data_IF_695768181208
#
_entry.id   IF_695768181208
#
_cell.length_a   1.000
_cell.length_b   1.000
_cell.length_c   1.000
_cell.angle_alpha   90.00
_cell.angle_beta   90.00
_cell.angle_gamma   90.00
#
_symmetry.space_group_name_H-M   'P 1'
#
loop_
_entity.id
_entity.type
_entity.pdbx_description
1 polymer ?
#
# COMPACT_ATOMS: atom_id res chain seq x y z
N UNK A 1 37.07 32.35 56.28
CA UNK A 1 36.73 33.62 55.02
C UNK A 1 37.24 32.77 53.63
N UNK A 2 38.21 32.51 53.23
CA UNK A 2 38.87 32.29 52.35
C UNK A 2 38.04 30.82 51.03
N UNK A 3 37.79 30.14 52.06
CA UNK A 3 36.85 28.87 51.84
C UNK A 3 35.62 29.36 51.54
N UNK A 4 34.97 29.91 51.87
CA UNK A 4 33.55 30.38 52.04
C UNK A 4 33.25 30.95 50.51
N UNK A 5 34.43 31.88 49.86
CA UNK A 5 34.32 32.38 48.49
C UNK A 5 34.78 31.46 47.67
N UNK A 6 35.48 30.24 47.93
CA UNK A 6 35.92 29.04 47.24
C UNK A 6 35.12 28.53 46.41
N UNK A 7 33.77 28.19 47.60
CA UNK A 7 32.57 26.98 47.32
C UNK A 7 31.54 28.12 46.22
N UNK A 8 31.22 29.60 46.52
CA UNK A 8 30.49 30.18 45.97
C UNK A 8 30.90 30.50 44.46
N UNK A 9 32.21 30.14 43.54
CA UNK A 9 32.73 29.94 42.56
C UNK A 9 32.93 29.00 41.90
N UNK A 10 33.21 28.01 42.81
CA UNK A 10 32.46 26.45 41.91
C UNK A 10 31.17 26.15 41.63
N UNK A 11 30.21 26.70 42.55
CA UNK A 11 28.96 26.58 42.82
C UNK A 11 28.27 27.12 41.47
N UNK A 12 28.69 28.24 41.14
CA UNK A 12 28.31 28.94 39.81
C UNK A 12 29.02 28.46 38.46
N UNK A 13 29.99 28.51 38.69
CA UNK A 13 30.50 26.90 37.53
C UNK A 13 29.99 26.51 37.41
N UNK A 14 29.68 25.35 38.13
CA UNK A 14 28.70 24.03 37.84
C UNK A 14 27.47 24.42 37.49
N UNK A 15 26.78 25.48 38.57
CA UNK A 15 24.88 26.13 37.23
C UNK A 15 25.66 26.61 36.05
N UNK A 16 26.45 27.43 35.44
CA UNK A 16 26.55 27.70 34.25
C UNK A 16 27.20 26.39 33.40
N UNK A 17 27.72 25.35 33.32
CA UNK A 17 27.94 24.32 33.08
C UNK A 17 26.88 23.65 32.53
N UNK A 18 25.78 23.07 33.62
CA UNK A 18 24.52 22.43 33.29
C UNK A 18 23.49 23.46 32.41
N UNK A 19 23.47 25.01 32.52
CA UNK A 19 22.32 25.81 31.36
C UNK A 19 23.01 25.82 30.46
N UNK A 20 24.47 25.38 30.29
CA UNK A 20 25.14 25.37 29.08
C UNK A 20 24.51 23.69 27.88
N UNK A 21 24.76 23.17 29.00
CA UNK A 21 24.11 21.24 28.58
C UNK A 21 22.94 21.47 28.33
N UNK A 22 22.16 21.73 29.66
CA UNK A 22 20.65 22.18 28.68
C UNK A 22 20.63 22.78 27.74
N UNK A 23 21.01 24.34 27.29
CA UNK A 23 20.41 24.98 25.97
C UNK A 23 20.93 23.95 25.00
N UNK A 24 21.87 23.62 24.91
CA UNK A 24 22.96 22.45 23.89
C UNK A 24 21.72 21.24 23.59
N UNK A 25 21.35 20.70 24.46
CA UNK A 25 20.35 19.56 24.62
C UNK A 25 18.77 19.72 24.39
N UNK A 26 18.50 20.89 24.17
CA UNK A 26 18.00 21.74 23.82
C UNK A 26 17.72 21.89 22.34
N UNK A 27 18.65 22.65 21.79
CA UNK A 27 19.50 23.25 20.38
C UNK A 27 19.19 21.81 19.52
N UNK A 28 20.12 20.75 20.03
CA UNK A 28 19.83 19.36 19.34
C UNK A 28 18.44 18.53 19.25
N UNK A 29 17.48 18.65 20.14
CA UNK A 29 16.45 18.23 20.18
C UNK A 29 15.31 18.80 18.85
N UNK A 30 15.58 20.61 19.15
CA UNK A 30 14.80 21.16 18.17
C UNK A 30 15.49 20.83 16.55
N UNK A 31 16.83 20.87 16.56
CA UNK A 31 17.38 20.21 15.02
C UNK A 31 16.93 19.16 14.85
N UNK A 32 16.82 17.70 15.51
CA UNK A 32 16.28 16.54 15.25
C UNK A 32 14.70 16.47 15.08
N UNK A 33 13.59 17.37 15.85
CA UNK A 33 12.81 17.83 15.28
C UNK A 33 12.49 18.06 13.88
N UNK A 34 12.87 19.68 13.55
CA UNK A 34 12.53 20.03 12.16
C UNK A 34 13.38 18.81 11.06
N UNK A 35 14.56 18.05 11.46
CA UNK A 35 15.35 17.32 10.57
C UNK A 35 13.92 16.40 10.18
N UNK A 36 13.10 16.10 11.25
CA UNK A 36 12.32 14.67 11.01
C UNK A 36 10.55 15.43 9.99
N UNK A 37 10.60 16.09 10.37
CA UNK A 37 9.51 17.23 9.88
C UNK A 37 9.79 17.21 7.97
N UNK A 38 11.20 17.81 7.97
CA UNK A 38 11.85 18.17 6.78
C UNK A 38 11.57 16.88 6.30
N UNK A 39 12.18 15.70 6.30
CA UNK A 39 12.35 14.60 5.79
C UNK A 39 10.83 13.71 5.57
N UNK A 40 9.47 13.64 6.22
CA UNK A 40 8.50 13.60 5.99
C UNK A 40 7.65 14.43 5.16
N UNK A 41 7.93 15.72 5.30
CA UNK A 41 7.18 16.68 4.08
C UNK A 41 8.09 16.56 2.62
N UNK A 42 9.63 16.18 2.59
CA UNK A 42 9.92 16.22 1.62
C UNK A 42 9.27 14.40 0.96
N UNK A 43 9.71 13.34 1.65
CA UNK A 43 8.83 12.31 1.33
C UNK A 43 7.37 12.78 0.31
N UNK A 44 6.23 13.19 1.48
CA UNK A 44 4.96 13.26 0.67
C UNK A 44 4.78 14.12 -0.60
N UNK A 45 5.82 15.11 -0.61
CA UNK A 45 6.25 16.16 -1.73
C UNK A 45 6.40 15.29 -2.85
N UNK A 46 7.55 14.61 -2.83
CA UNK A 46 8.16 13.31 -3.81
C UNK A 46 7.24 12.31 -4.42
N UNK A 47 6.40 11.48 -3.17
CA UNK A 47 5.42 10.54 -3.68
C UNK A 47 4.37 11.54 -4.87
N UNK A 48 3.56 12.89 -4.21
CA UNK A 48 3.22 13.65 -5.42
C UNK A 48 3.53 14.07 -6.50
N UNK A 49 4.85 14.47 -6.21
CA UNK A 49 5.22 14.55 -7.77
C UNK A 49 5.58 13.60 -8.90
N UNK A 50 5.61 11.99 -8.52
CA UNK A 50 5.86 10.92 -8.65
C UNK A 50 4.59 10.60 -8.76
N UNK A 51 3.46 10.67 -8.44
CA UNK A 51 1.92 10.09 -8.83
C UNK A 51 1.48 10.81 -10.25
N UNK A 52 1.74 12.34 -9.77
CA UNK A 52 1.41 13.34 -11.44
C UNK A 52 2.08 13.06 -12.19
N UNK A 53 3.46 12.90 -12.20
CA UNK A 53 3.98 12.39 -13.39
C UNK A 53 4.10 11.58 -14.18
N UNK A 54 3.82 9.97 -13.72
CA UNK A 54 3.27 9.01 -13.84
C UNK A 54 1.66 8.83 -14.01
N UNK A 55 1.12 9.18 -13.86
CA UNK A 55 -0.04 9.59 -14.64
C UNK A 55 -0.15 10.34 -15.32
N UNK A 56 0.56 11.66 -15.93
CA UNK A 56 0.91 12.48 -17.12
C UNK A 56 1.33 11.46 -18.16
N UNK A 57 2.35 10.37 -17.81
CA UNK A 57 2.77 9.36 -18.30
C UNK A 57 1.95 8.13 -18.81
N UNK A 58 0.85 7.72 -18.05
CA UNK A 58 0.42 6.88 -18.19
C UNK A 58 -1.24 7.26 -19.30
N UNK A 59 -1.17 8.86 -18.98
CA UNK A 59 -2.34 9.21 -19.58
C UNK A 59 -1.70 9.30 -21.61
N UNK A 60 -0.34 9.87 -21.57
CA UNK A 60 -0.26 9.74 -22.71
C UNK A 60 0.11 8.62 -23.61
N UNK A 61 0.28 7.21 -22.87
CA UNK A 61 0.28 5.89 -23.00
C UNK A 61 -1.38 5.81 -23.80
N UNK A 62 -2.12 5.91 -22.55
CA UNK A 62 -3.68 5.72 -23.09
C UNK A 62 -3.97 6.06 -24.35
N UNK A 63 -4.08 7.89 -24.46
CA UNK A 63 -3.60 8.48 -25.55
C UNK A 63 -3.32 7.78 -26.54
N UNK A 64 -2.08 7.24 -27.13
CA UNK A 64 -1.26 6.43 -27.95
C UNK A 64 -2.49 5.34 -28.38
N UNK A 65 -2.70 4.38 -27.46
CA UNK A 65 -3.89 3.36 -27.41
C UNK A 65 -5.34 3.58 -28.17
N UNK A 66 -5.58 4.66 -27.86
CA UNK A 66 -6.98 5.24 -28.07
C UNK A 66 -6.67 5.55 -29.74
N UNK A 67 -5.42 6.07 -30.01
CA UNK A 67 -5.58 6.45 -31.38
C UNK A 67 -5.36 5.52 -32.25
N UNK A 68 -4.38 4.62 -31.53
CA UNK A 68 -4.23 3.38 -32.65
C UNK A 68 -5.90 2.33 -33.01
N UNK A 69 -6.22 2.19 -31.73
CA UNK A 69 -8.09 1.64 -31.60
C UNK A 69 -8.80 2.23 -32.06
N UNK A 70 -8.93 3.51 -32.50
CA UNK A 70 -9.45 4.42 -33.56
C UNK A 70 -8.95 4.14 -34.89
N UNK A 71 -7.58 4.82 -35.50
CA UNK A 71 -7.59 4.35 -36.04
C UNK A 71 -7.71 3.31 -36.98
N UNK A 72 -7.32 1.83 -36.05
CA UNK A 72 -7.89 1.09 -37.09
C UNK A 72 -9.20 0.64 -36.78
N UNK A 73 -10.29 1.16 -36.08
CA UNK A 73 -11.58 0.74 -36.35
C UNK A 73 -11.87 1.38 -37.44
N UNK A 74 -11.46 2.88 -37.66
CA UNK A 74 -11.93 3.74 -38.97
C UNK A 74 -11.46 2.93 -40.42
N UNK A 75 -10.53 2.58 -40.10
CA UNK A 75 -9.68 1.54 -41.56
C UNK A 75 -10.38 0.55 -41.85
N UNK A 76 -10.90 -0.44 -40.28
CA UNK A 76 -11.80 -1.66 -40.85
C UNK A 76 -13.63 -1.37 -41.30
N UNK A 77 -13.59 0.00 -41.09
CA UNK A 77 -14.54 0.55 -41.34
C UNK A 77 -14.67 0.56 -43.09
N UNK A 78 -13.64 0.67 -43.90
CA UNK A 78 -13.28 1.25 -45.34
C UNK A 78 -12.70 0.20 -46.25
N UNK A 79 -11.87 -0.22 -45.42
CA UNK A 79 -11.45 -2.00 -46.15
C UNK A 79 -10.64 -2.83 -44.81
N UNK A 80 -11.64 -3.91 -45.07
CA UNK A 80 -11.41 -4.89 -43.62
C UNK A 80 -10.51 -5.65 -44.19
N UNK A 81 -9.89 -6.26 -45.51
CA UNK A 81 -9.00 -6.97 -45.69
C UNK A 81 -7.65 -6.87 -45.75
N UNK A 82 -6.85 -6.72 -46.69
CA UNK A 82 -5.49 -6.60 -46.99
C UNK A 82 -4.71 -4.92 -46.68
N UNK A 83 -5.64 -4.10 -46.57
CA UNK A 83 -4.95 -2.83 -46.43
C UNK A 83 -4.86 -3.25 -44.58
N UNK A 84 -5.95 -3.59 -43.46
CA UNK A 84 -6.18 -3.19 -42.37
C UNK A 84 -5.30 -4.61 -41.71
N UNK A 85 -4.75 -5.58 -42.27
CA UNK A 85 -4.04 -6.51 -42.08
C UNK A 85 -2.19 -6.19 -42.09
N UNK A 86 -2.05 -5.06 -42.92
CA UNK A 86 -1.01 -4.97 -42.92
C UNK A 86 -0.78 -3.43 -42.16
N UNK A 87 -1.88 -2.93 -41.51
CA UNK A 87 -1.95 -1.68 -40.67
C UNK A 87 -1.54 -2.40 -39.18
N UNK A 88 -2.24 -3.23 -39.32
CA UNK A 88 -2.67 -3.90 -37.11
C UNK A 88 -1.10 -4.25 -37.36
N UNK A 89 -0.39 -4.78 -38.14
CA UNK A 89 1.02 -5.65 -38.38
C UNK A 89 1.85 -4.64 -38.37
N UNK A 90 1.73 -3.20 -38.45
CA UNK A 90 2.56 -2.07 -38.37
C UNK A 90 2.00 -1.58 -36.86
N UNK A 91 0.95 -1.44 -36.55
CA UNK A 91 0.80 -0.90 -35.23
C UNK A 91 1.35 -2.13 -34.27
N UNK A 92 1.47 -3.41 -34.49
CA UNK A 92 2.08 -4.11 -33.36
C UNK A 92 3.78 -3.55 -33.14
N UNK A 93 4.10 -3.52 -34.68
CA UNK A 93 5.39 -3.08 -34.76
C UNK A 93 5.92 -1.50 -34.17
N UNK A 94 5.17 -1.10 -33.72
CA UNK A 94 5.26 0.39 -33.62
C UNK A 94 5.17 0.33 -31.99
N UNK A 95 4.78 -0.45 -31.31
CA UNK A 95 4.96 -0.70 -29.80
C UNK A 95 6.08 -1.73 -29.32
N UNK A 96 6.57 -1.36 -28.19
CA UNK A 96 7.68 -2.13 -27.88
C UNK A 96 7.38 -3.41 -27.70
N UNK A 97 8.50 -4.62 -28.51
CA UNK A 97 8.12 -6.09 -28.26
C UNK A 97 7.16 -6.70 -26.95
N UNK A 98 5.99 -7.55 -27.03
CA UNK A 98 5.15 -7.73 -25.55
C UNK A 98 4.38 -6.97 -25.16
N UNK A 99 4.34 -6.03 -25.68
CA UNK A 99 3.25 -4.63 -24.66
C UNK A 99 1.87 -4.91 -25.14
N UNK A 100 1.89 -5.43 -26.60
CA UNK A 100 0.24 -5.41 -27.03
C UNK A 100 0.61 -7.26 -27.75
N UNK A 101 -0.10 -7.95 -26.78
CA UNK A 101 -0.08 -9.15 -26.79
C UNK A 101 -0.89 -9.71 -28.32
N UNK A 102 -2.10 -9.00 -28.47
CA UNK A 102 -2.46 -9.52 -29.79
C UNK A 102 -3.72 -8.45 -29.55
N UNK A 103 -4.24 -8.18 -31.00
CA UNK A 103 -4.90 -6.67 -32.00
C UNK A 103 -6.33 -7.88 -32.24
N UNK A 104 -7.50 -7.60 -32.08
CA UNK A 104 -8.39 -8.24 -32.77
C UNK A 104 -9.31 -7.52 -32.91
N UNK A 105 -10.11 -7.85 -34.22
CA UNK A 105 -11.36 -7.34 -34.55
C UNK A 105 -12.82 -8.48 -33.87
N UNK A 106 -13.48 -7.64 -33.28
CA UNK A 106 -15.02 -8.68 -33.46
C UNK A 106 -16.02 -7.97 -34.01
N UNK A 107 -17.05 -8.66 -35.29
CA UNK A 107 -18.10 -8.02 -35.42
C UNK A 107 -19.59 -7.52 -34.38
N UNK A 108 -20.38 -7.10 -34.94
CA UNK A 108 -21.41 -6.61 -34.19
C UNK A 108 -22.57 -8.00 -33.41
N UNK A 109 -21.69 -8.98 -33.70
CA UNK A 109 -22.55 -10.26 -32.72
C UNK A 109 -21.68 -10.80 -32.16
N UNK A 110 -20.70 -9.85 -31.85
CA UNK A 110 -19.45 -10.00 -30.62
C UNK A 110 -18.07 -11.62 -31.37
N UNK A 111 -18.23 -11.83 -32.61
CA UNK A 111 -17.68 -13.19 -33.24
C UNK A 111 -16.11 -12.01 -33.75
N UNK A 112 -15.58 -13.14 -33.20
CA UNK A 112 -13.56 -12.57 -33.77
C UNK A 112 -13.51 -12.59 -35.04
N UNK A 113 -13.41 -11.73 -36.05
CA UNK A 113 -13.35 -11.70 -37.36
C UNK A 113 -11.68 -11.53 -37.95
N UNK A 114 -11.24 -10.63 -37.07
CA UNK A 114 -9.80 -11.01 -37.49
C UNK A 114 -8.96 -10.86 -36.30
N UNK A 115 -7.73 -11.83 -36.22
CA UNK A 115 -6.58 -11.68 -35.37
C UNK A 115 -5.13 -11.83 -35.78
N UNK A 116 -4.23 -10.78 -34.90
CA UNK A 116 -3.40 -10.74 -35.21
C UNK A 116 -2.10 -11.78 -34.79
N UNK A 117 -2.84 -12.61 -33.40
CA UNK A 117 -2.31 -13.98 -33.48
C UNK A 117 -2.65 -14.53 -34.65
N UNK A 118 -1.37 -16.12 -35.34
CA UNK A 118 -1.55 -16.59 -36.32
C UNK A 118 -2.77 -17.23 -37.26
N UNK A 119 -3.24 -17.13 -38.42
CA UNK A 119 -4.09 -16.98 -39.14
C UNK A 119 -4.96 -18.25 -38.86
N UNK A 120 -4.20 -19.43 -38.47
CA UNK A 120 -5.40 -20.99 -37.76
C UNK A 120 -5.15 -20.49 -36.03
N UNK A 121 -5.19 -19.51 -35.65
CA UNK A 121 -5.40 -19.54 -34.05
C UNK A 121 -6.63 -19.13 -33.78
N UNK A 122 -7.12 -20.58 -32.62
CA UNK A 122 -8.27 -20.98 -32.03
C UNK A 122 -9.03 -19.84 -31.82
N UNK A 123 -8.49 -18.66 -31.78
CA UNK A 123 -9.33 -17.27 -31.50
C UNK A 123 -10.49 -16.93 -32.39
N UNK A 124 -9.79 -17.13 -33.49
CA UNK A 124 -11.07 -16.61 -34.88
C UNK A 124 -12.71 -17.46 -34.52
N UNK A 125 -13.08 -16.67 -34.63
CA UNK A 125 -15.10 -17.30 -34.86
C UNK A 125 -15.39 -17.68 -32.98
N UNK A 126 -14.26 -17.27 -31.76
CA UNK A 126 -14.92 -17.30 -30.65
C UNK A 126 -15.45 -16.26 -30.63
N UNK A 127 -16.68 -15.95 -29.64
CA UNK A 127 -16.86 -15.56 -29.32
C UNK A 127 -16.78 -14.76 -27.87
N UNK A 128 -16.96 -12.71 -27.94
CA UNK A 128 -16.45 -12.39 -27.18
C UNK A 128 -17.60 -11.19 -26.33
N UNK A 129 -18.89 -11.82 -27.18
CA UNK A 129 -20.26 -10.99 -26.65
C UNK A 129 -20.59 -10.68 -25.41
N UNK A 130 -20.23 -11.97 -24.64
CA UNK A 130 -20.41 -12.00 -23.14
C UNK A 130 -19.27 -10.80 -22.41
N UNK A 131 -18.06 -10.55 -23.09
CA UNK A 131 -17.24 -9.80 -22.51
C UNK A 131 -17.18 -8.34 -22.13
N UNK A 132 -17.04 -8.24 -21.21
CA UNK A 132 -17.37 -6.45 -20.75
C UNK A 132 -16.73 -5.80 -21.55
N UNK A 133 -15.69 -5.26 -22.18
CA UNK A 133 -14.84 -4.62 -23.39
C UNK A 133 -15.61 -4.75 -24.83
N UNK A 134 -16.31 -5.53 -24.84
CA UNK A 134 -17.23 -5.44 -26.20
C UNK A 134 -18.75 -5.19 -25.81
N UNK A 135 -19.52 -5.65 -24.61
CA UNK A 135 -20.76 -5.00 -24.06
C UNK A 135 -20.50 -3.16 -23.41
N UNK A 136 -19.62 -2.76 -23.13
CA UNK A 136 -19.70 -1.02 -22.86
C UNK A 136 -20.04 -0.48 -24.07
N UNK A 137 -19.32 -0.87 -25.53
CA UNK A 137 -19.90 -0.44 -26.13
C UNK A 137 -20.49 -0.30 -27.50
N UNK A 138 -22.20 -1.74 -26.57
CA UNK A 138 -23.43 -2.33 -27.16
C UNK A 138 -24.10 -1.18 -26.34
N UNK A 139 -24.17 -0.76 -25.54
CA UNK A 139 -24.89 0.13 -24.88
C UNK A 139 -24.75 1.51 -24.13
N UNK A 140 -23.55 2.10 -25.35
CA UNK A 140 -22.75 3.26 -25.05
C UNK A 140 -22.93 3.80 -26.75
N UNK A 141 -23.91 5.06 -26.88
CA UNK A 141 -23.95 5.90 -27.76
C UNK A 141 -22.32 7.01 -27.98
N UNK A 142 -21.59 6.71 -27.49
CA UNK A 142 -20.78 7.49 -27.30
C UNK A 142 -19.20 6.66 -27.77
N UNK A 143 -18.49 7.21 -28.94
CA UNK A 143 -17.52 6.59 -29.48
C UNK A 143 -16.09 6.64 -28.80
N UNK A 144 -15.95 5.82 -27.24
CA UNK A 144 -14.72 6.09 -26.18
C UNK A 144 -13.82 4.99 -26.22
N UNK A 145 -12.69 5.28 -25.67
CA UNK A 145 -11.93 4.14 -25.06
C UNK A 145 -12.23 3.44 -24.06
N UNK A 146 -12.47 2.09 -23.90
CA UNK A 146 -12.89 1.04 -22.79
C UNK A 146 -11.90 0.28 -22.08
N UNK A 147 -11.67 0.53 -21.37
CA UNK A 147 -9.89 -0.27 -20.35
C UNK A 147 -10.93 -0.94 -19.56
N UNK A 148 -10.43 -2.38 -19.40
CA UNK A 148 -11.06 -3.63 -18.57
C UNK A 148 -10.26 -4.04 -17.65
N UNK A 149 -10.60 -4.33 -16.44
CA UNK A 149 -9.70 -5.44 -15.27
C UNK A 149 -8.85 -6.08 -16.12
N UNK A 150 -7.69 -6.58 -15.92
CA UNK A 150 -6.91 -7.46 -15.96
C UNK A 150 -7.93 -8.87 -16.58
N UNK A 151 -7.66 -9.56 -17.13
CA UNK A 151 -8.45 -10.97 -17.71
C UNK A 151 -7.70 -12.02 -18.08
N UNK A 152 -7.72 -13.22 -17.41
CA UNK A 152 -7.02 -14.28 -18.46
C UNK A 152 -7.65 -14.94 -19.50
N UNK A 153 -6.97 -14.79 -20.47
CA UNK A 153 -7.03 -15.20 -21.95
C UNK A 153 -7.33 -16.44 -22.09
N UNK A 154 -8.62 -17.07 -22.79
CA UNK A 154 -9.20 -18.16 -22.88
C UNK A 154 -8.31 -19.21 -23.19
N UNK A 155 -7.66 -18.88 -24.87
CA UNK A 155 -7.08 -19.57 -25.32
C UNK A 155 -5.41 -19.29 -25.26
N UNK A 156 -5.24 -17.86 -24.47
CA UNK A 156 -3.37 -17.45 -24.41
C UNK A 156 -3.25 -17.98 -23.04
N UNK A 157 -3.80 -18.10 -22.18
CA UNK A 157 -3.74 -18.45 -20.84
C UNK A 157 -2.85 -17.33 -20.17
N UNK A 158 -3.14 -16.30 -20.71
CA UNK A 158 -2.15 -14.73 -20.21
C UNK A 158 -2.85 -14.10 -20.06
N UNK A 159 -2.32 -13.30 -18.84
CA UNK A 159 -3.35 -12.13 -18.64
C UNK A 159 -3.36 -10.81 -19.69
N UNK A 160 -4.19 -10.01 -19.62
CA UNK A 160 -4.06 -9.20 -19.91
C UNK A 160 -5.29 -8.34 -19.90
N UNK A 161 -4.59 -6.79 -20.13
CA UNK A 161 -5.77 -5.31 -20.14
C UNK A 161 -6.17 -5.41 -21.05
N UNK A 162 -7.56 -5.58 -21.49
CA UNK A 162 -8.50 -5.10 -22.92
C UNK A 162 -8.57 -4.07 -22.63
N UNK A 163 -7.87 -3.53 -23.89
CA UNK A 163 -8.66 -1.99 -24.70
C UNK A 163 -9.34 -2.11 -25.93
N UNK A 164 -10.38 -1.50 -25.60
CA UNK A 164 -11.65 -1.68 -26.71
C UNK A 164 -12.30 -0.41 -27.35
N UNK A 165 -12.22 -0.34 -28.60
CA UNK A 165 -12.93 0.93 -29.55
C UNK A 165 -13.80 0.58 -30.49
N UNK A 166 -15.05 1.39 -30.56
CA UNK A 166 -15.84 0.75 -31.04
C UNK A 166 -15.77 1.14 -32.76
N UNK A 167 -16.35 0.09 -33.37
CA UNK A 167 -16.44 0.02 -35.17
C UNK A 167 -17.96 0.80 -35.32
N UNK A 168 -17.86 1.57 -36.09
CA UNK A 168 -19.29 1.77 -37.42
C UNK A 168 -19.67 1.44 -38.05
N UNK A 169 -20.94 0.99 -38.69
CA UNK A 169 -21.05 0.00 -40.21
C UNK A 169 -22.26 1.13 -40.03
N UNK A 170 -21.81 2.27 -41.24
CA UNK A 170 -22.39 3.41 -41.21
C UNK A 170 -23.16 4.00 -40.27
N UNK A 171 -24.93 4.22 -39.32
CA UNK A 171 -25.22 5.17 -38.24
C UNK A 171 -25.33 3.64 -37.22
N UNK A 172 -25.15 2.65 -37.36
CA UNK A 172 -25.21 1.41 -36.61
C UNK A 172 -23.89 1.08 -35.99
N UNK A 173 -23.82 0.28 -34.99
CA UNK A 173 -22.66 -0.39 -34.17
C UNK A 173 -21.99 -1.53 -34.95
N UNK A 174 -20.88 -1.43 -35.76
CA UNK A 174 -20.08 -2.74 -36.79
C UNK A 174 -19.67 -4.02 -35.86
N UNK A 175 -19.20 -3.69 -34.53
CA UNK A 175 -18.02 -4.20 -33.94
C UNK A 175 -17.47 -3.62 -32.86
N UNK A 176 -16.09 -3.72 -32.59
CA UNK A 176 -15.11 -3.28 -31.67
C UNK A 176 -14.14 -4.32 -31.98
N UNK A 177 -12.55 -3.15 -31.88
CA UNK A 177 -11.83 -3.49 -32.43
C UNK A 177 -10.55 -3.29 -30.80
N UNK A 178 -9.79 -4.69 -30.53
CA UNK A 178 -9.70 -4.95 -29.07
C UNK A 178 -7.96 -4.85 -28.79
N UNK A 179 -7.36 -4.34 -28.44
CA UNK A 179 -6.33 -4.52 -28.25
C UNK A 179 -5.70 -4.93 -26.35
N UNK A 180 -4.94 -6.24 -27.05
CA UNK A 180 -5.01 -7.11 -25.38
C UNK A 180 -3.41 -6.66 -24.98
N UNK A 181 -3.72 -5.84 -24.31
CA UNK A 181 -2.42 -5.30 -23.09
C UNK A 181 -1.69 -5.91 -22.23
N UNK A 182 -0.40 -5.84 -22.58
CA UNK A 182 0.61 -7.11 -21.41
C UNK A 182 0.75 -5.97 -19.77
N UNK A 183 -0.10 -6.61 -18.97
CA UNK A 183 0.02 -5.96 -17.47
C UNK A 183 1.42 -5.72 -16.86
N UNK A 184 2.20 -6.92 -17.08
CA UNK A 184 3.75 -6.74 -17.43
C UNK A 184 4.56 -5.90 -17.50
N UNK A 185 4.13 -5.37 -19.10
CA UNK A 185 5.28 -4.43 -19.42
C UNK A 185 4.11 -2.92 -18.70
N UNK A 186 3.03 -2.85 -18.47
CA UNK A 186 2.70 -1.74 -17.48
C UNK A 186 3.61 -1.49 -16.09
N UNK A 187 3.51 -2.80 -15.77
CA UNK A 187 4.39 -3.28 -14.51
C UNK A 187 5.71 -2.59 -14.62
N UNK A 188 6.73 -2.97 -15.70
CA UNK A 188 7.91 -2.63 -15.78
C UNK A 188 7.93 -1.16 -16.17
N UNK A 189 6.77 -0.32 -17.22
CA UNK A 189 7.16 1.29 -16.92
C UNK A 189 7.13 2.09 -15.81
N UNK A 190 6.30 1.46 -14.66
CA UNK A 190 6.34 1.77 -13.44
C UNK A 190 7.23 1.55 -12.15
N UNK A 191 8.00 0.58 -12.50
CA UNK A 191 9.93 0.43 -11.68
C UNK A 191 10.41 0.89 -12.26
N UNK A 192 10.63 1.61 -13.44
CA UNK A 192 12.03 2.14 -14.01
C UNK A 192 11.86 3.04 -13.11
N UNK A 193 10.78 3.98 -12.48
CA UNK A 193 10.72 5.38 -12.36
C UNK A 193 10.92 5.25 -9.95
N UNK A 194 11.56 3.98 -9.95
CA UNK A 194 12.38 3.88 -8.52
C UNK A 194 13.48 3.20 -8.49
N UNK A 195 14.43 3.43 -8.36
CA UNK A 195 15.83 3.66 -8.62
C UNK A 195 16.20 2.16 -7.05
N UNK A 196 16.16 2.57 -5.75
CA UNK A 196 15.91 1.31 -4.74
C UNK A 196 14.71 1.57 -4.07
N UNK A 197 14.40 0.51 -3.07
CA UNK A 197 13.55 0.58 -1.78
C UNK A 197 12.13 -0.10 -1.65
N UNK A 198 11.55 0.30 -0.43
CA UNK A 198 9.61 -0.39 -0.46
C UNK A 198 9.07 0.55 -0.66
N UNK A 199 9.19 1.37 -1.87
CA UNK A 199 8.40 2.12 -2.65
C UNK A 199 7.65 1.39 -3.72
N UNK A 200 6.34 1.98 -4.23
CA UNK A 200 5.56 1.11 -4.90
C UNK A 200 5.07 2.37 -5.99
N UNK A 201 4.50 1.96 -7.18
CA UNK A 201 3.65 2.88 -8.02
C UNK A 201 2.74 1.60 -8.59
N UNK A 202 1.83 1.95 -8.34
CA UNK A 202 0.12 1.81 -9.07
C UNK A 202 -0.35 2.47 -10.12
N UNK A 203 -1.39 1.09 -10.69
CA UNK A 203 -1.87 2.09 -11.81
C UNK A 203 -3.60 1.32 -11.41
N UNK A 204 -4.32 2.08 -11.51
CA UNK A 204 -5.27 1.72 -10.83
C UNK A 204 -6.75 1.84 -11.80
N UNK A 205 -7.99 1.31 -12.17
CA UNK A 205 -8.72 1.70 -12.47
C UNK A 205 -9.83 2.35 -11.64
N UNK A 206 -10.75 3.22 -12.07
CA UNK A 206 -11.72 4.12 -11.01
C UNK A 206 -12.77 2.93 -10.00
N UNK A 207 -12.75 1.79 -10.83
CA UNK A 207 -13.42 1.15 -9.66
C UNK A 207 -12.40 0.34 -8.68
N UNK A 208 -11.39 0.87 -9.01
CA UNK A 208 -10.40 -0.01 -7.79
C UNK A 208 -9.34 -0.90 -7.99
N UNK A 209 -9.60 -1.95 -9.24
CA UNK A 209 -8.82 -2.67 -9.75
C UNK A 209 -7.14 -2.19 -9.72
N UNK A 210 -6.68 -3.14 -9.70
CA UNK A 210 -5.08 -3.13 -9.93
C UNK A 210 -5.20 -3.62 -11.54
N UNK A 211 -4.58 -2.58 -12.41
CA UNK A 211 -4.07 -2.91 -14.12
C UNK A 211 -2.53 -2.89 -13.99
N UNK A 212 -1.97 -2.03 -13.72
CA UNK A 212 -0.42 -2.50 -12.84
C UNK A 212 0.53 -2.48 -11.53
N UNK A 213 1.07 -3.07 -10.88
CA UNK A 213 2.11 -2.55 -9.83
C UNK A 213 3.46 -2.82 -9.88
N UNK A 214 4.34 -1.73 -9.56
CA UNK A 214 5.86 -2.03 -9.69
C UNK A 214 6.31 -2.91 -9.16
N UNK A 215 5.90 -3.41 -8.05
CA UNK A 215 6.65 -4.86 -7.05
C UNK A 215 5.44 -5.76 -7.34
N UNK A 216 5.23 -7.09 -7.04
CA UNK A 216 4.04 -7.88 -6.98
C UNK A 216 2.92 -7.92 -7.71
N UNK A 217 3.51 -7.68 -9.16
CA UNK A 217 2.36 -7.51 -10.41
C UNK A 217 1.21 -9.05 -10.72
N UNK A 218 2.01 -10.37 -10.14
CA UNK A 218 1.16 -11.20 -10.38
C UNK A 218 0.05 -11.63 -9.33
N UNK A 219 0.59 -11.13 -7.81
CA UNK A 219 -0.23 -11.36 -6.88
C UNK A 219 -1.54 -10.30 -7.00
N UNK A 220 -1.64 -9.30 -7.94
CA UNK A 220 -2.50 -8.10 -8.16
C UNK A 220 -3.42 -8.17 -9.03
N UNK A 221 -3.20 -9.38 -10.47
CA UNK A 221 -4.03 -9.61 -11.33
C UNK A 221 -5.47 -9.35 -11.08
N UNK A 222 -5.92 -10.12 -10.03
CA UNK A 222 -7.29 -10.20 -10.27
C UNK A 222 -7.97 -9.62 -8.73
N UNK A 223 -7.58 -8.72 -8.15
CA UNK A 223 -7.49 -8.04 -6.88
C UNK A 223 -7.97 -6.46 -7.14
N UNK A 224 -8.64 -5.87 -5.97
CA UNK A 224 -8.75 -4.60 -6.29
C UNK A 224 -8.25 -4.18 -4.77
N UNK A 225 -8.11 -3.13 -5.06
CA UNK A 225 -7.77 -2.08 -3.41
C UNK A 225 -8.97 -2.36 -2.37
N UNK A 226 -8.92 -1.99 -1.45
CA UNK A 226 -9.89 -2.13 -0.36
C UNK A 226 -10.50 -0.99 -0.71
N UNK A 227 -12.22 -1.06 -0.52
CA UNK A 227 -12.69 0.33 -0.93
C UNK A 227 -12.54 1.18 0.10
N UNK A 228 -11.68 1.33 1.19
CA UNK A 228 -11.32 2.17 1.77
C UNK A 228 -10.44 3.23 2.05
N UNK A 229 -9.77 2.80 0.66
CA UNK A 229 -8.63 3.79 0.14
C UNK A 229 -9.14 5.45 -0.50
N UNK A 230 -8.51 6.43 -0.11
CA UNK A 230 -9.37 7.51 -0.23
C UNK A 230 -9.89 7.87 -2.06
N UNK A 231 -8.81 7.50 -3.22
CA UNK A 231 -9.05 7.52 -3.86
C UNK A 231 -10.63 6.87 -4.51
N UNK A 232 -10.98 5.71 -3.24
CA UNK A 232 -12.08 5.08 -3.79
C UNK A 232 -13.21 6.14 -2.90
N UNK A 233 -12.94 6.33 -1.85
CA UNK A 233 -14.21 7.77 -0.91
C UNK A 233 -14.52 8.48 -1.69
N UNK A 234 -13.36 8.94 -2.35
CA UNK A 234 -13.81 10.84 -3.00
C UNK A 234 -13.62 10.23 -4.52
N UNK A 235 -14.39 10.31 -5.18
CA UNK A 235 -14.39 10.30 -6.79
C UNK A 235 -14.43 10.91 -7.79
N UNK A 236 -14.92 12.55 -6.84
CA UNK A 236 -15.10 13.56 -7.37
C UNK A 236 -13.35 14.73 -7.31
N UNK A 237 -13.09 13.87 -6.08
CA UNK A 237 -11.33 14.45 -6.50
C UNK A 237 -10.62 13.97 -7.27
N UNK A 238 -9.56 14.66 -7.54
CA UNK A 238 -8.48 14.50 -8.99
C UNK A 238 -7.20 14.16 -8.45
N UNK A 239 -6.77 14.33 -7.11
CA UNK A 239 -5.81 13.72 -6.41
C UNK A 239 -5.75 13.95 -5.08
N UNK A 240 -4.85 13.14 -3.94
CA UNK A 240 -4.82 13.44 -2.90
C UNK A 240 -4.05 12.48 -2.24
N UNK A 241 -3.95 12.57 -1.09
CA UNK A 241 -2.79 11.90 -0.36
C UNK A 241 -3.39 11.24 1.46
N UNK A 242 -2.75 9.85 1.48
CA UNK A 242 -3.12 9.01 2.04
C UNK A 242 -1.78 8.16 3.07
N UNK A 243 -2.01 7.64 4.06
CA UNK A 243 -0.98 6.84 5.01
C UNK A 243 -1.68 5.43 5.18
N UNK A 244 -1.65 4.72 4.92
CA UNK A 244 -1.94 3.45 4.98
C UNK A 244 -1.22 1.97 4.92
N UNK A 245 -1.05 0.68 5.62
CA UNK A 245 -0.62 -0.21 5.13
C UNK A 245 -0.54 -0.98 3.87
N UNK A 246 0.27 -1.45 3.03
CA UNK A 246 0.48 -2.08 1.74
C UNK A 246 -0.62 -3.32 2.02
N UNK A 247 -2.05 -3.51 1.33
CA UNK A 247 -2.53 -5.00 1.93
C UNK A 247 -1.62 -5.99 1.56
N UNK A 248 -0.99 -6.33 1.08
CA UNK A 248 0.35 -7.47 0.23
C UNK A 248 1.26 -7.75 1.22
N UNK A 249 1.68 -6.44 1.74
CA UNK A 249 3.16 -6.39 2.57
C UNK A 249 3.35 -6.16 4.28
N UNK A 250 2.25 -5.46 4.67
CA UNK A 250 1.93 -5.08 6.08
C UNK A 250 3.00 -3.85 6.17
N UNK A 251 3.59 -3.31 5.13
CA UNK A 251 4.23 -1.61 4.95
C UNK A 251 3.57 -0.92 5.27
N UNK A 252 3.55 -0.16 5.82
CA UNK A 252 2.92 1.73 6.32
C UNK A 252 3.53 2.11 5.07
N UNK A 253 3.13 3.17 4.34
CA UNK A 253 2.61 3.53 3.14
C UNK A 253 2.56 4.96 3.13
N UNK A 254 3.34 6.00 2.94
CA UNK A 254 2.58 7.24 2.28
C UNK A 254 2.29 7.03 0.94
N UNK A 255 0.86 7.29 0.48
CA UNK A 255 0.59 7.24 -0.54
C UNK A 255 0.15 8.36 -1.52
N UNK A 256 0.77 9.02 -2.46
CA UNK A 256 -0.08 10.05 -3.11
C UNK A 256 -0.60 9.39 -4.39
N UNK A 257 -1.75 10.20 -4.63
CA UNK A 257 -2.57 9.53 -6.09
C UNK A 257 -2.93 11.07 -6.66
N UNK A 258 -2.79 10.41 -8.07
CA UNK A 258 -3.64 11.63 -9.19
C UNK A 258 -4.28 10.41 -10.14
N UNK A 259 -5.43 11.04 -10.88
CA UNK A 259 -6.33 10.73 -11.74
C UNK A 259 -6.07 11.15 -12.86
N UNK A 260 -6.04 10.26 -13.64
CA UNK A 260 -5.69 10.30 -15.30
C UNK A 260 -7.24 11.28 -15.77
N UNK A 261 -6.69 12.22 -16.69
CA UNK A 261 -7.34 13.46 -16.51
C UNK A 261 -8.54 12.94 -17.83
N UNK A 262 -8.37 12.04 -18.96
CA UNK A 262 -9.61 11.42 -19.69
C UNK A 262 -9.81 9.83 -19.75
N UNK A 263 -8.94 9.62 -18.81
CA UNK A 263 -9.48 7.90 -18.93
C UNK A 263 -9.87 7.70 -17.28
N UNK A 264 -10.68 6.96 -17.22
CA UNK A 264 -11.29 6.69 -15.43
C UNK A 264 -10.15 5.47 -14.72
N UNK A 265 -8.80 5.75 -15.14
CA UNK A 265 -7.88 5.59 -14.49
C UNK A 265 -7.05 6.66 -13.41
N UNK A 266 -6.28 6.23 -12.38
CA UNK A 266 -5.63 6.66 -11.26
C UNK A 266 -4.48 6.00 -11.16
N UNK A 267 -3.51 7.34 -10.95
CA UNK A 267 -1.70 6.16 -10.69
C UNK A 267 -1.40 6.89 -9.45
N UNK A 268 -0.95 6.29 -8.46
CA UNK A 268 -0.17 5.93 -7.31
C UNK A 268 1.26 5.84 -7.18
N UNK A 269 1.78 6.52 -6.28
CA UNK A 269 2.76 6.21 -5.78
C UNK A 269 2.88 6.15 -4.09
N UNK A 270 3.56 5.13 -3.67
CA UNK A 270 3.43 4.66 -1.94
C UNK A 270 5.09 4.95 -1.86
N UNK A 271 5.27 5.44 -0.71
CA UNK A 271 6.81 5.41 -0.01
C UNK A 271 7.00 5.07 1.15
N UNK A 272 8.12 4.49 1.75
CA UNK A 272 7.95 3.66 2.82
C UNK A 272 7.82 4.73 4.05
N UNK A 273 7.32 4.98 5.16
CA UNK A 273 7.07 5.95 5.95
C UNK A 273 8.21 5.59 6.46
N UNK A 274 9.43 6.56 6.80
CA UNK A 274 10.97 6.56 7.82
C UNK A 274 10.36 6.03 9.35
N UNK A 275 9.40 6.59 9.97
CA UNK A 275 9.48 6.36 11.28
C UNK A 275 7.93 5.11 11.34
N UNK A 276 8.24 3.67 12.18
CA UNK A 276 6.87 3.96 13.13
C UNK A 276 5.81 4.38 13.05
N UNK A 277 4.63 4.48 12.86
CA UNK A 277 3.14 5.50 13.61
C UNK A 277 3.36 4.83 14.93
N UNK A 278 4.13 3.95 15.82
CA UNK A 278 3.90 3.87 17.27
C UNK A 278 4.55 4.82 17.92
N UNK A 279 5.71 5.51 17.29
CA UNK A 279 6.45 6.29 18.56
C UNK A 279 6.05 7.93 18.18
N UNK A 280 4.88 8.28 17.95
CA UNK A 280 4.56 9.63 18.31
C UNK A 280 4.17 9.58 19.66
N UNK A 281 5.24 8.88 20.41
CA UNK A 281 4.65 9.45 22.35
C UNK A 281 5.73 10.48 22.43
N UNK A 282 5.00 11.43 22.96
CA UNK A 282 5.15 12.97 23.43
C UNK A 282 6.09 12.98 23.85
N UNK A 283 6.62 14.19 23.32
CA UNK A 283 8.14 14.39 23.19
C UNK A 283 8.30 14.89 25.25
N UNK A 284 7.23 15.04 25.91
CA UNK A 284 7.25 15.73 27.27
C UNK A 284 7.85 14.25 28.41
N UNK A 285 7.62 13.11 27.24
CA UNK A 285 8.61 11.98 28.41
C UNK A 285 9.93 11.67 28.41
N UNK A 286 10.89 12.44 27.29
CA UNK A 286 12.04 13.08 27.79
C UNK A 286 12.79 13.86 28.54
N UNK A 287 11.79 14.90 28.91
CA UNK A 287 12.19 15.90 29.75
C UNK A 287 12.03 15.74 31.26
N UNK A 288 11.37 14.29 31.64
CA UNK A 288 11.04 13.85 33.55
C UNK A 288 12.69 13.80 33.79
N UNK A 289 13.88 13.58 33.49
CA UNK A 289 15.22 13.24 33.82
C UNK A 289 16.01 14.25 34.34
N UNK A 290 15.65 15.49 34.35
CA UNK A 290 16.19 16.89 35.11
C UNK A 290 15.59 17.78 36.13
N UNK A 291 14.39 17.23 36.50
CA UNK A 291 13.90 17.87 37.60
C UNK A 291 14.39 17.07 38.97
N UNK A 292 14.37 17.65 40.22
CA UNK A 292 14.25 17.14 41.49
C UNK A 292 13.07 16.80 41.40
N UNK A 293 12.80 15.61 42.26
CA UNK A 293 11.92 14.94 42.53
C UNK A 293 10.45 15.52 43.41
N UNK A 294 10.72 16.64 44.27
CA UNK A 294 9.64 17.74 44.81
C UNK A 294 8.99 18.30 43.70
N UNK A 295 9.25 18.73 42.57
CA UNK A 295 8.86 19.63 41.78
C UNK A 295 7.41 18.42 40.80
N UNK A 296 8.35 16.89 40.64
CA UNK A 296 7.22 16.12 40.14
C UNK A 296 6.20 16.10 40.56
N UNK A 297 5.83 16.05 42.00
CA UNK A 297 4.70 15.63 42.48
C UNK A 297 3.71 16.70 42.65
N UNK A 298 4.04 18.05 42.21
CA UNK A 298 3.50 19.64 41.90
C UNK A 298 2.66 19.32 40.39
N UNK A 299 3.67 18.66 39.38
CA UNK A 299 3.20 18.61 38.13
C UNK A 299 2.04 17.77 38.13
N UNK A 300 2.33 16.49 38.82
CA UNK A 300 1.46 15.55 38.74
C UNK A 300 -0.55 15.50 39.55
N UNK A 301 0.07 16.70 40.26
CA UNK A 301 -1.37 17.22 41.20
C UNK A 301 -1.93 18.24 40.63
N UNK A 302 -1.53 18.69 39.67
CA UNK A 302 -2.15 19.74 38.59
C UNK A 302 -2.85 19.06 37.44
N UNK A 303 -2.67 18.34 36.74
CA UNK A 303 -2.93 17.19 35.59
C UNK A 303 -4.14 16.71 35.75
N UNK A 304 -4.89 16.60 37.54
CA UNK A 304 -6.50 16.14 37.64
C UNK A 304 -6.44 14.47 37.51
N UNK A 305 -5.60 13.71 37.28
CA UNK A 305 -6.00 12.32 36.85
C UNK A 305 -5.92 11.18 38.40
N UNK A 306 -6.99 11.10 38.71
CA UNK A 306 -7.37 10.01 39.94
C UNK A 306 -7.02 8.71 39.32
N UNK A 307 -5.90 8.00 40.39
CA UNK A 307 -5.65 6.77 39.99
C UNK A 307 -6.51 6.51 40.85
N UNK A 308 -7.51 5.30 40.61
CA UNK A 308 -8.22 4.44 41.59
C UNK A 308 -7.96 3.54 41.64
N UNK A 309 -6.93 3.22 43.20
CA UNK A 309 -6.60 2.36 43.41
C UNK A 309 -8.04 1.07 43.90
N UNK A 310 -8.69 0.41 42.86
CA UNK A 310 -9.22 -0.65 43.36
C UNK A 310 -8.19 -2.36 43.42
N UNK A 311 -7.59 -2.60 44.53
CA UNK A 311 -6.69 -3.83 44.50
C UNK A 311 -8.32 -4.51 45.63
N UNK A 312 -8.58 -5.16 44.52
CA UNK A 312 -9.66 -6.11 45.30
C UNK A 312 -8.46 -7.53 45.75
N UNK A 313 -8.62 -7.51 47.05
CA UNK A 313 -7.81 -8.40 48.20
C UNK A 313 -8.44 -9.46 47.49
N UNK A 314 -8.12 -10.40 46.69
CA UNK A 314 -9.09 -11.90 46.61
C UNK A 314 -7.90 -13.03 47.63
N UNK A 315 -8.22 -12.67 48.65
CA UNK A 315 -7.80 -13.87 50.03
C UNK A 315 -8.16 -15.13 49.14
N UNK A 316 -8.00 -16.18 49.44
CA UNK A 316 -7.63 -17.66 49.08
C UNK A 316 -8.18 -18.15 50.42
N UNK A 317 -9.19 -18.39 50.82
CA UNK A 317 -9.71 -19.30 51.65
C UNK A 317 -10.20 -20.51 51.34
N UNK A 318 -9.10 -21.55 51.81
CA UNK A 318 -9.99 -23.17 51.56
C UNK A 318 -11.21 -23.54 51.99
N UNK A 319 -12.07 -23.97 51.98
CA UNK A 319 -12.32 -25.91 52.85
C UNK A 319 -13.60 -26.33 51.74
N UNK A 320 -13.49 -27.51 51.58
CA UNK A 320 -14.78 -28.14 51.49
C UNK A 320 -15.41 -28.60 50.40
N UNK A 321 -15.07 -29.33 49.51
CA UNK A 321 -16.16 -29.79 49.12
C UNK A 321 -15.41 -31.42 47.90
N UNK A 322 -16.25 -32.54 48.49
CA UNK A 322 -16.09 -33.91 48.18
C UNK A 322 -16.34 -34.25 47.01
N UNK A 323 -15.42 -34.43 45.47
CA UNK A 323 -16.51 -35.10 44.54
C UNK A 323 -15.44 -35.58 43.71
N UNK A 324 -15.36 -37.13 43.06
CA UNK A 324 -14.89 -37.87 42.50
C UNK A 324 -14.37 -37.49 40.96
N UNK A 325 -13.80 -37.78 40.22
CA UNK A 325 -13.31 -39.03 39.51
C UNK A 325 -13.21 -38.59 38.04
N UNK A 326 -12.54 -38.19 37.01
CA UNK A 326 -11.35 -38.92 36.11
C UNK A 326 -10.59 -38.11 35.48
N UNK A 327 -9.48 -38.49 35.40
CA UNK A 327 -8.84 -39.45 34.80
C UNK A 327 -8.31 -38.65 33.43
N UNK A 328 -6.98 -39.24 32.86
CA UNK A 328 -6.14 -39.10 31.86
C UNK A 328 -5.92 -37.85 30.99
N UNK A 329 -4.19 -38.02 31.24
CA UNK A 329 -3.08 -38.17 30.53
C UNK A 329 -2.08 -36.74 30.57
N UNK A 330 -1.06 -36.68 30.99
CA UNK A 330 0.47 -35.93 30.38
C UNK A 330 0.78 -37.24 28.88
N UNK A 331 1.32 -36.44 28.31
CA UNK A 331 2.57 -36.78 27.54
C UNK A 331 3.26 -35.51 26.88
N UNK A 332 4.31 -34.88 27.26
CA UNK A 332 5.77 -34.75 26.54
C UNK A 332 5.84 -34.09 25.43
N UNK A 333 7.02 -33.48 25.81
CA UNK A 333 8.72 -33.37 25.21
C UNK A 333 9.49 -32.66 25.57
N UNK A 334 10.84 -32.88 26.11
CA UNK A 334 11.71 -32.49 26.43
C UNK A 334 12.65 -31.38 25.40
N UNK A 335 13.45 -30.27 25.84
CA UNK A 335 14.89 -30.82 26.00
C UNK A 335 15.15 -29.82 27.35
N UNK A 336 16.47 -30.99 27.88
CA UNK A 336 17.88 -30.33 28.52
C UNK A 336 19.01 -30.38 28.19
N UNK A 337 19.95 -29.90 28.16
CA UNK A 337 21.40 -29.38 28.44
C UNK A 337 21.85 -28.68 28.99
N UNK A 338 22.56 -28.35 29.68
CA UNK A 338 23.51 -29.12 30.58
C UNK A 338 25.41 -28.65 30.22
N UNK A 339 25.18 -27.99 31.51
CA UNK A 339 26.93 -27.66 31.99
C UNK A 339 26.56 -25.93 32.56
N UNK A 340 27.20 -25.97 34.06
CA UNK A 340 28.14 -26.82 34.50
C UNK A 340 28.83 -25.80 35.42
N UNK A 341 28.28 -25.80 36.66
CA UNK A 341 28.78 -25.92 38.35
C UNK A 341 29.67 -24.37 38.38
N UNK A 342 29.34 -23.57 39.47
CA UNK A 342 29.92 -23.28 40.55
C UNK A 342 31.10 -22.39 40.60
N UNK A 343 30.72 -21.16 41.20
CA UNK A 343 31.68 -20.36 42.67
C UNK A 343 30.73 -19.41 43.18
N UNK A 344 30.81 -19.80 44.88
CA UNK A 344 30.26 -18.85 45.52
C UNK A 344 30.54 -17.08 45.93
N UNK A 345 29.56 -16.62 45.42
CA UNK A 345 29.65 -15.89 47.09
C UNK A 345 28.27 -14.55 47.30
N UNK A 346 27.81 -14.26 48.52
CA UNK A 346 26.76 -13.62 49.38
C UNK A 346 27.50 -11.84 48.98
N UNK A 347 26.63 -11.13 48.61
CA UNK A 347 26.75 -9.77 48.95
C UNK A 347 25.65 -8.75 48.20
N UNK A 348 24.71 -8.39 49.48
CA UNK A 348 23.71 -7.25 49.68
C UNK A 348 23.05 -6.47 48.26
N UNK A 349 22.00 -6.69 48.16
CA UNK A 349 21.11 -5.73 47.89
C UNK A 349 21.07 -4.17 47.53
N UNK A 350 21.45 -3.82 46.33
CA UNK A 350 20.38 -2.69 46.21
C UNK A 350 19.60 -2.80 44.66
N UNK A 351 18.52 -2.78 44.92
CA UNK A 351 17.92 -2.85 43.41
C UNK A 351 17.61 -1.33 43.18
N UNK A 352 17.40 -0.94 41.47
CA UNK A 352 16.79 -0.05 40.94
C UNK A 352 16.55 -0.33 39.43
N UNK A 353 15.89 -1.76 39.36
CA UNK A 353 15.71 -1.86 37.60
C UNK A 353 14.27 -0.78 37.62
N UNK A 354 14.23 -0.56 36.89
CA UNK A 354 12.68 -0.01 36.49
C UNK A 354 12.54 -0.96 35.33
N UNK A 355 11.01 -1.24 36.02
CA UNK A 355 10.13 -2.14 35.30
C UNK A 355 9.16 -1.46 34.04
N UNK A 356 9.65 -1.28 32.76
CA UNK A 356 8.56 -0.72 31.83
C UNK A 356 7.68 -1.82 31.43
N UNK A 357 6.55 -1.35 31.92
CA UNK A 357 4.98 -1.93 31.95
C UNK A 357 4.51 -1.79 30.36
N UNK A 358 5.17 -2.55 29.85
CA UNK A 358 3.92 -2.62 28.42
C UNK A 358 2.80 -3.08 27.62
N UNK A 359 1.65 -2.09 27.68
CA UNK A 359 0.72 -2.30 27.26
C UNK A 359 0.15 -3.01 26.52
N UNK A 360 0.16 -4.35 26.31
CA UNK A 360 -0.40 -5.67 25.37
C UNK A 360 -2.20 -5.34 25.35
N UNK A 361 -2.46 -5.08 24.29
CA UNK A 361 -4.37 -5.87 24.25
C UNK A 361 -4.13 -6.92 24.40
N UNK A 362 -4.80 -7.69 24.85
CA UNK A 362 -5.68 -9.49 24.58
C UNK A 362 -5.47 -9.32 23.30
N UNK A 363 -5.65 -10.61 22.52
CA UNK A 363 -5.73 -10.87 21.59
C UNK A 363 -7.34 -11.77 21.62
N UNK A 364 -7.64 -10.87 20.88
CA UNK A 364 -9.03 -11.53 20.41
C UNK A 364 -9.25 -12.55 19.93
N UNK A 365 -9.11 -13.53 20.29
CA UNK A 365 -9.29 -14.93 19.43
C UNK A 365 -10.71 -14.31 18.80
N UNK A 366 -10.53 -15.27 16.78
CA UNK A 366 -12.26 -15.14 16.38
C UNK A 366 -12.74 -16.34 16.57
N UNK A 367 -13.98 -16.37 17.40
CA UNK A 367 -14.91 -17.60 17.55
C UNK A 367 -15.42 -18.14 15.55
N UNK A 368 -15.04 -19.08 15.37
CA UNK A 368 -15.34 -19.65 14.31
C UNK A 368 -16.75 -20.19 14.87
N UNK A 369 -18.28 -19.38 14.41
CA UNK A 369 -19.73 -19.80 14.27
C UNK A 369 -20.08 -20.52 13.15
N UNK A 370 -19.71 -21.69 13.02
CA UNK A 370 -20.03 -22.75 11.75
C UNK A 370 -21.62 -22.74 12.05
N UNK A 371 -22.40 -22.21 11.18
CA UNK A 371 -23.92 -22.81 10.71
C UNK A 371 -24.21 -23.00 9.61
N UNK A 372 -23.76 -24.42 9.36
CA UNK A 372 -25.01 -25.23 8.57
C UNK A 372 -26.52 -25.00 9.03
N UNK A 373 -27.28 -24.27 7.46
CA UNK A 373 -28.02 -24.60 6.93
C UNK A 373 -28.13 -24.29 6.10
#
# INVERSE_FOLDING_TARGET
MKTFWMHWRVTGALAAVLVACGAYWWLLLAQQQEQTTFAETQTELRATHIARTLAAQMETLMGGLEYLARSLAVLHEHDPQHTFQLAATDALASFPPGSILQIAVADSSGRIVYSSLSPDSATLGTSIGDRPHFQAHTLETEKRLYISRPTLGRVSRQWSVQVSYPISQGNRFGGVVVLSINPDYLSNNLRDVFTQGNDAALLLRADGAYLARSHGQKEVMALNVPADREFMRYPERTSGRYQVAAPIEDVHRFYAWQRLAHYPLASASGSAATRPWRERTNPCATAACAMPWERWRLCWRRAGLRCSSSVKSRTVNGSSAKGNVTDWHWKGVSWAHGIGARLREISFLTAAGSVCWGCQRKPTTPTLSNSKR
#
